data_IF_608975387254
#
_entry.id   IF_608975387254
#
_cell.length_a   1.000
_cell.length_b   1.000
_cell.length_c   1.000
_cell.angle_alpha   90.00
_cell.angle_beta   90.00
_cell.angle_gamma   90.00
#
_symmetry.space_group_name_H-M   'P 1'
#
loop_
_entity.id
_entity.type
_entity.pdbx_description
1 polymer ?
#
# COMPACT_ATOMS: atom_id res chain seq x y z
N UNK A 1 -17.42 12.99 7.52
CA UNK A 1 -16.30 13.57 8.20
C UNK A 1 -14.70 13.34 7.15
N UNK A 2 -14.91 14.33 6.70
CA UNK A 2 -13.67 14.44 5.44
C UNK A 2 -12.22 14.47 6.61
N UNK A 3 -12.15 13.03 6.60
CA UNK A 3 -10.59 12.56 7.22
C UNK A 3 -9.62 13.06 6.50
N UNK A 4 -8.65 13.72 6.52
CA UNK A 4 -7.16 14.35 5.99
C UNK A 4 -7.17 12.85 5.38
N UNK A 5 -6.16 13.04 4.27
CA UNK A 5 -6.08 11.63 3.35
C UNK A 5 -4.40 12.07 2.92
N UNK A 6 -3.58 11.07 3.04
CA UNK A 6 -2.24 11.92 2.14
C UNK A 6 -2.89 12.35 0.76
N UNK A 7 -2.05 13.17 0.55
CA UNK A 7 -2.01 14.08 -0.69
C UNK A 7 -1.88 13.01 -2.02
N UNK A 8 -2.38 12.99 -3.35
CA UNK A 8 -1.88 11.80 -4.19
C UNK A 8 -0.84 12.37 -4.63
N UNK A 9 0.17 13.96 -4.11
CA UNK A 9 1.43 13.60 -4.39
C UNK A 9 2.27 13.03 -3.42
N UNK A 10 1.76 13.26 -1.89
CA UNK A 10 2.39 12.28 -1.23
C UNK A 10 2.32 10.81 -1.29
N UNK A 11 1.21 10.51 -1.74
CA UNK A 11 0.64 8.50 -1.78
C UNK A 11 1.80 8.26 -3.34
N UNK A 12 1.74 9.58 -4.15
CA UNK A 12 3.13 8.90 -5.26
C UNK A 12 4.23 8.91 -4.84
N UNK A 13 4.76 9.73 -4.44
CA UNK A 13 6.11 9.92 -3.62
C UNK A 13 6.62 8.61 -2.77
N UNK A 14 5.18 8.25 -1.97
CA UNK A 14 5.28 6.77 -1.13
C UNK A 14 5.53 5.77 -1.31
N UNK A 15 5.54 5.55 -3.21
CA UNK A 15 4.67 4.05 -3.87
C UNK A 15 6.50 3.95 -4.94
N UNK A 16 7.56 4.98 -4.67
CA UNK A 16 8.63 5.03 -5.30
C UNK A 16 9.21 4.01 -4.67
N UNK A 17 9.95 2.86 -5.41
CA UNK A 17 10.86 1.55 -5.01
C UNK A 17 12.07 2.12 -4.79
N UNK A 18 12.93 2.93 -5.39
CA UNK A 18 14.28 3.08 -5.98
C UNK A 18 15.34 3.57 -4.59
N UNK A 19 14.37 4.04 -3.95
CA UNK A 19 14.51 5.02 -2.88
C UNK A 19 14.34 4.71 -1.25
N UNK A 20 14.67 4.46 0.00
CA UNK A 20 14.20 4.79 1.36
C UNK A 20 13.29 6.32 1.58
N UNK A 21 11.84 5.62 2.02
CA UNK A 21 11.29 7.21 1.57
C UNK A 21 10.44 7.18 3.60
N UNK A 22 10.53 8.64 4.23
CA UNK A 22 10.15 8.48 5.43
C UNK A 22 8.48 9.62 4.55
N UNK A 23 7.70 9.18 5.51
CA UNK A 23 6.12 9.49 5.58
C UNK A 23 5.72 10.18 7.07
N UNK A 24 5.56 10.92 6.96
CA UNK A 24 5.09 11.87 8.31
C UNK A 24 3.49 12.11 8.03
N UNK A 25 2.54 11.68 8.78
CA UNK A 25 0.78 11.63 8.58
C UNK A 25 0.58 11.41 9.90
N UNK A 26 -0.69 12.65 10.28
CA UNK A 26 -1.20 11.87 11.28
C UNK A 26 -2.46 10.76 11.85
N UNK A 27 -2.64 10.61 13.11
CA UNK A 27 -3.71 9.68 12.81
C UNK A 27 -4.83 9.66 11.69
N UNK A 28 -5.16 8.41 11.68
CA UNK A 28 -6.20 8.24 10.70
C UNK A 28 -5.81 8.74 8.76
N UNK A 29 -4.77 8.86 8.40
CA UNK A 29 -4.38 9.85 7.24
C UNK A 29 -4.18 8.65 6.17
N UNK A 30 -4.76 7.14 6.74
CA UNK A 30 -3.67 6.18 5.57
C UNK A 30 -2.58 5.59 5.54
N UNK A 31 -1.90 5.98 6.80
CA UNK A 31 -0.47 5.53 6.89
C UNK A 31 -0.21 4.03 6.46
N UNK A 32 -0.85 3.32 7.32
CA UNK A 32 -0.80 1.79 6.93
C UNK A 32 -1.74 1.75 5.58
N UNK A 33 -2.52 2.01 4.90
CA UNK A 33 -3.19 1.79 3.79
C UNK A 33 -2.13 2.09 3.01
N UNK A 34 -1.14 3.03 2.51
CA UNK A 34 -0.08 3.44 1.69
C UNK A 34 1.05 2.43 2.08
N UNK A 35 1.49 2.29 3.41
CA UNK A 35 2.52 1.05 3.57
C UNK A 35 2.15 -0.66 2.96
N UNK A 36 0.44 -0.86 3.39
CA UNK A 36 0.19 -1.99 2.47
C UNK A 36 -0.08 -1.98 0.57
N UNK A 37 -0.37 -0.84 -0.07
CA UNK A 37 -0.01 -0.41 -1.20
C UNK A 37 1.49 -0.47 -1.94
N UNK A 38 2.36 0.14 -0.68
CA UNK A 38 4.03 -0.47 -1.15
C UNK A 38 3.91 -1.97 -1.02
N UNK A 39 3.63 -2.27 -0.15
CA UNK A 39 4.57 -3.68 -0.21
C UNK A 39 3.64 -4.86 -0.69
N UNK A 40 2.56 -4.32 -1.68
CA UNK A 40 1.69 -5.14 -2.26
C UNK A 40 3.03 -4.91 -4.26
N UNK A 41 3.01 -3.41 -4.45
CA UNK A 41 3.63 -3.46 -5.48
C UNK A 41 5.37 -3.54 -5.26
N UNK A 42 6.27 -3.54 -4.83
CA UNK A 42 7.37 -4.20 -4.36
C UNK A 42 7.62 -5.26 -4.67
N UNK A 43 6.79 -6.55 -4.26
CA UNK A 43 5.92 -7.97 -4.86
C UNK A 43 5.48 -7.86 -6.34
N UNK A 44 5.14 -6.70 -6.28
CA UNK A 44 4.80 -6.71 -8.39
C UNK A 44 6.19 -6.74 -8.91
N UNK A 45 6.87 -5.33 -8.82
CA UNK A 45 8.14 -5.20 -9.29
C UNK A 45 9.23 -6.20 -8.90
N UNK A 46 9.15 -7.24 -7.97
CA UNK A 46 10.42 -7.86 -7.80
C UNK A 46 9.63 -9.23 -7.35
N UNK A 47 9.46 -10.29 -8.42
CA UNK A 47 8.73 -11.52 -8.32
C UNK A 47 9.17 -12.54 -7.50
N UNK A 48 10.52 -12.45 -6.91
CA UNK A 48 11.19 -12.84 -5.68
C UNK A 48 11.15 -12.66 -4.69
N UNK A 49 10.48 -11.48 -4.24
CA UNK A 49 9.91 -11.13 -2.94
C UNK A 49 8.37 -11.14 -2.67
N UNK A 50 8.13 -12.11 -1.84
CA UNK A 50 6.99 -12.51 -1.08
C UNK A 50 6.78 -11.19 -0.35
N UNK A 51 5.70 -10.89 0.15
CA UNK A 51 5.41 -10.58 1.78
C UNK A 51 6.00 -10.76 3.18
N UNK A 52 6.81 -12.31 2.96
CA UNK A 52 7.27 -12.63 4.30
C UNK A 52 8.68 -11.98 4.21
N UNK A 53 9.22 -11.51 2.99
CA UNK A 53 10.60 -10.86 2.80
C UNK A 53 10.45 -9.46 3.07
N UNK A 54 9.17 -8.53 3.50
CA UNK A 54 8.46 -7.94 3.68
C UNK A 54 8.89 -7.61 5.64
N UNK A 55 9.59 -6.85 5.97
CA UNK A 55 9.45 -6.30 7.59
C UNK A 55 8.51 -5.55 7.29
N UNK A 56 7.15 -5.47 8.24
CA UNK A 56 6.22 -4.53 8.54
C UNK A 56 5.87 -4.66 9.87
N UNK A 57 6.07 -3.98 10.46
CA UNK A 57 6.16 -3.51 12.39
C UNK A 57 5.00 -2.41 12.60
N UNK A 58 4.11 -3.20 12.85
CA UNK A 58 2.57 -2.62 13.37
C UNK A 58 1.93 -3.20 14.46
N UNK A 59 1.34 -2.64 15.66
CA UNK A 59 0.53 -3.20 16.72
C UNK A 59 0.03 -4.35 16.05
N UNK A 60 -0.14 -5.70 17.12
CA UNK A 60 -0.14 -7.11 16.86
C UNK A 60 -2.14 -6.96 17.25
N UNK A 61 -2.72 -5.83 17.26
CA UNK A 61 -4.15 -5.56 16.87
C UNK A 61 -4.73 -5.08 15.22
N UNK A 62 -3.65 -4.82 14.16
CA UNK A 62 -3.55 -4.83 13.05
C UNK A 62 -3.56 -6.09 11.89
N UNK A 63 -4.69 -5.88 11.68
CA UNK A 63 -5.04 -7.22 10.21
C UNK A 63 -4.93 -6.78 9.46
N UNK A 64 -3.55 -7.52 8.45
CA UNK A 64 -2.95 -6.91 6.96
C UNK A 64 -4.31 -7.72 5.83
N UNK A 65 -4.66 -9.01 5.86
CA UNK A 65 -4.80 -10.31 5.47
C UNK A 65 -5.96 -9.23 4.48
N UNK A 66 -7.20 -8.90 4.99
CA UNK A 66 -8.53 -8.26 4.45
C UNK A 66 -7.95 -6.80 3.45
N UNK A 67 -7.05 -6.15 3.76
CA UNK A 67 -6.31 -4.97 2.96
C UNK A 67 -5.89 -4.77 2.05
N UNK A 68 -4.68 -5.99 2.57
CA UNK A 68 -3.90 -6.68 1.29
C UNK A 68 -5.00 -7.38 0.29
N UNK A 69 -5.88 -8.16 0.31
CA UNK A 69 -6.82 -8.64 -0.19
C UNK A 69 -7.54 -7.51 -1.00
N UNK A 70 -8.39 -7.12 -0.68
CA UNK A 70 -9.09 -5.55 -0.31
C UNK A 70 -8.39 -4.84 -1.81
N UNK A 71 -7.07 -4.68 -1.83
CA UNK A 71 -6.53 -3.82 -2.75
C UNK A 71 -6.16 -4.65 -4.24
N UNK A 72 -5.54 -5.73 -3.85
CA UNK A 72 -5.47 -7.03 -5.28
C UNK A 72 -6.30 -7.12 -5.45
N UNK A 73 -7.81 -6.87 -5.11
CA UNK A 73 -9.01 -7.24 -5.84
C UNK A 73 -9.55 -6.09 -6.36
N UNK A 74 -9.25 -4.84 -5.94
CA UNK A 74 -9.71 -3.41 -6.58
C UNK A 74 -8.62 -3.81 -7.77
N UNK A 75 -7.18 -3.90 -7.95
CA UNK A 75 -6.58 -3.95 -8.94
C UNK A 75 -6.79 -4.85 -9.98
N UNK A 76 -7.14 -5.45 -9.67
CA UNK A 76 -7.33 -6.83 -10.76
C UNK A 76 -9.29 -6.52 -11.67
N UNK A 77 -9.79 -5.36 -10.76
CA UNK A 77 -10.68 -5.23 -11.47
C UNK A 77 -10.61 -4.40 -12.53
N UNK A 78 -9.81 -3.03 -12.29
CA UNK A 78 -9.16 -2.29 -12.65
C UNK A 78 -8.64 -2.46 -14.28
N UNK A 79 -8.19 -3.94 -13.85
CA UNK A 79 -7.03 -4.65 -15.30
C UNK A 79 -8.38 -4.66 -16.52
N UNK A 80 -9.66 -5.31 -15.41
CA UNK A 80 -10.70 -5.84 -16.60
C UNK A 80 -11.37 -5.41 -17.23
N UNK A 81 -11.34 -3.99 -16.49
CA UNK A 81 -12.18 -2.79 -17.53
C UNK A 81 -11.41 -2.01 -18.12
N UNK A 82 -10.40 -2.22 -17.88
CA UNK A 82 -9.50 -1.64 -19.16
C UNK A 82 -9.18 -2.60 -20.58
N UNK A 83 -9.61 -3.63 -20.14
CA UNK A 83 -9.73 -4.46 -21.88
C UNK A 83 -10.88 -4.53 -22.52
N UNK A 84 -11.85 -3.75 -22.00
CA UNK A 84 -13.10 -3.81 -22.90
C UNK A 84 -12.94 -2.23 -23.70
#
# INVERSE_FOLDING_TARGET
MNGIRLTDEQQQDALILDRNVAITASAGIGKTTTLAERSVRISEENPDVTLENIATSVTESFDWEPQITDLEYERRSLVRERDK
#
